data_IF_196890731179
#
_entry.id   IF_196890731179
#
_cell.length_a   1.000
_cell.length_b   1.000
_cell.length_c   1.000
_cell.angle_alpha   90.00
_cell.angle_beta   90.00
_cell.angle_gamma   90.00
#
_symmetry.space_group_name_H-M   'P 1'
#
loop_
_entity.id
_entity.type
_entity.pdbx_description
1 polymer ?
#
# COMPACT_ATOMS: atom_id res chain seq x y z
N UNK A 1 15.63 7.65 -0.09
CA UNK A 1 14.31 7.65 -0.30
C UNK A 1 13.02 8.78 -0.14
N UNK A 2 12.64 8.58 1.13
CA UNK A 2 12.12 10.25 1.66
C UNK A 2 12.84 10.59 2.84
N UNK A 3 13.02 12.16 2.62
CA UNK A 3 13.85 12.91 3.84
C UNK A 3 13.67 12.81 5.45
N UNK A 4 12.35 11.91 5.64
CA UNK A 4 11.81 11.89 7.14
C UNK A 4 11.74 9.89 7.19
N UNK A 5 12.70 9.88 8.50
CA UNK A 5 12.96 8.45 8.96
C UNK A 5 11.89 8.34 9.98
N UNK A 6 10.57 8.05 10.13
CA UNK A 6 9.65 7.57 11.21
C UNK A 6 9.90 6.66 12.53
N UNK A 7 10.23 5.56 11.86
CA UNK A 7 10.14 4.29 13.01
C UNK A 7 11.54 3.09 12.60
N UNK A 8 12.34 3.26 13.20
CA UNK A 8 13.47 1.61 13.30
C UNK A 8 12.38 0.45 13.46
N UNK A 9 13.68 -0.13 12.88
CA UNK A 9 13.32 -1.59 12.98
C UNK A 9 12.79 -1.99 14.32
N UNK A 10 13.31 -1.75 15.55
CA UNK A 10 13.21 -2.07 16.97
C UNK A 10 11.88 -1.66 17.37
N UNK A 11 11.72 -0.34 17.12
CA UNK A 11 10.28 0.84 17.48
C UNK A 11 9.48 0.00 16.73
N UNK A 12 9.48 -0.33 14.80
CA UNK A 12 8.67 -0.68 15.15
C UNK A 12 7.84 -2.21 15.15
N UNK A 13 8.96 -2.58 15.65
CA UNK A 13 8.50 -4.19 16.68
C UNK A 13 7.45 -4.31 17.71
N UNK A 14 8.04 -2.78 18.14
CA UNK A 14 7.19 -2.32 19.59
C UNK A 14 6.23 -2.58 19.36
N UNK A 15 5.94 -1.98 18.21
CA UNK A 15 4.00 -1.13 17.94
C UNK A 15 3.10 -2.43 17.11
N UNK A 16 4.47 -3.35 16.22
CA UNK A 16 3.54 -4.18 15.74
C UNK A 16 3.40 -5.94 17.11
N UNK A 17 4.60 -5.99 18.33
CA UNK A 17 3.91 -6.59 19.22
C UNK A 17 2.39 -6.24 20.14
N UNK A 18 2.57 -4.57 20.18
CA UNK A 18 1.57 -4.58 20.98
C UNK A 18 0.44 -4.30 20.50
N UNK A 19 0.18 -4.12 18.89
CA UNK A 19 -1.38 -4.05 18.51
C UNK A 19 -2.07 -5.45 18.48
N UNK A 20 -3.51 -5.50 18.54
CA UNK A 20 -4.16 -6.33 18.31
C UNK A 20 -4.57 -6.70 17.03
N UNK A 21 -4.43 -5.95 16.33
CA UNK A 21 -4.98 -5.70 14.66
C UNK A 21 -3.84 -5.93 14.02
N UNK A 22 -3.88 -7.22 12.45
CA UNK A 22 -3.02 -7.10 11.69
C UNK A 22 -2.36 -5.80 11.59
N UNK A 23 -1.00 -5.94 10.98
CA UNK A 23 -0.19 -4.83 10.45
C UNK A 23 0.33 -5.15 9.52
N UNK A 24 0.12 -4.02 8.79
CA UNK A 24 0.69 -3.81 6.86
C UNK A 24 2.20 -2.77 7.10
N UNK A 25 3.21 -3.83 6.97
CA UNK A 25 4.51 -2.38 6.96
C UNK A 25 4.58 -1.92 5.48
N UNK A 26 4.54 -0.88 5.56
CA UNK A 26 4.48 -0.70 4.14
C UNK A 26 6.50 0.47 4.16
N UNK A 27 7.25 -0.13 3.70
CA UNK A 27 8.45 0.43 3.69
C UNK A 27 8.49 1.94 2.69
N UNK A 28 9.27 2.38 2.96
CA UNK A 28 9.20 3.63 2.20
C UNK A 28 11.27 3.77 2.35
N UNK A 29 11.80 3.47 1.82
CA UNK A 29 13.31 2.97 2.51
C UNK A 29 14.09 2.93 1.04
N UNK A 30 15.93 3.34 1.42
CA UNK A 30 16.01 3.38 -0.07
C UNK A 30 16.58 1.73 -0.28
N UNK A 31 16.99 1.22 0.49
CA UNK A 31 17.39 -0.61 0.28
C UNK A 31 16.15 -1.42 0.81
N UNK A 32 15.38 -1.93 0.11
CA UNK A 32 14.15 -2.53 0.40
C UNK A 32 14.68 -3.99 0.47
N UNK A 33 15.55 -4.16 -0.67
CA UNK A 33 15.99 -5.80 -0.93
C UNK A 33 17.06 -6.06 0.75
N UNK A 34 17.35 -5.27 1.62
CA UNK A 34 17.58 -5.49 2.69
C UNK A 34 16.85 -5.67 4.18
N UNK A 35 16.23 -4.35 3.58
CA UNK A 35 15.34 -4.13 4.41
C UNK A 35 13.57 -5.22 4.92
N UNK A 36 13.18 -4.98 3.39
CA UNK A 36 12.02 -6.14 3.25
C UNK A 36 12.07 -6.99 4.05
N UNK A 37 13.25 -8.48 4.19
CA UNK A 37 13.37 -9.50 4.61
C UNK A 37 13.50 -9.66 6.40
N UNK A 38 14.16 -8.18 6.58
CA UNK A 38 14.43 -8.31 8.33
C UNK A 38 13.11 -7.54 8.30
N UNK A 39 12.27 -6.76 8.36
CA UNK A 39 10.59 -6.68 8.60
C UNK A 39 9.72 -7.76 8.49
N UNK A 40 9.74 -8.34 7.72
CA UNK A 40 9.28 -9.74 7.54
C UNK A 40 9.46 -10.63 8.22
N UNK A 41 10.65 -10.76 9.18
CA UNK A 41 10.36 -11.76 10.49
C UNK A 41 9.92 -10.80 11.91
N UNK A 42 9.08 -9.68 11.87
CA UNK A 42 8.31 -9.50 12.62
C UNK A 42 6.95 -10.31 12.91
N UNK A 43 6.50 -9.96 13.38
CA UNK A 43 4.87 -10.47 13.52
C UNK A 43 3.85 -9.52 12.29
N UNK A 44 4.35 -8.52 11.71
CA UNK A 44 3.44 -7.94 11.15
C UNK A 44 2.77 -9.03 9.82
N UNK A 45 1.64 -8.22 9.22
CA UNK A 45 0.55 -9.64 8.61
C UNK A 45 1.48 -9.35 7.42
N UNK A 46 1.81 -8.26 6.96
CA UNK A 46 2.39 -8.33 5.09
C UNK A 46 3.38 -7.33 5.28
N UNK A 47 4.52 -7.41 4.08
CA UNK A 47 5.37 -6.11 4.04
C UNK A 47 5.19 -5.79 2.43
N UNK A 48 4.88 -4.31 2.51
CA UNK A 48 4.75 -3.21 0.83
C UNK A 48 6.25 -2.73 0.98
N UNK A 49 6.95 -3.07 -0.01
CA UNK A 49 8.27 -2.52 -0.58
C UNK A 49 7.80 -1.54 -2.01
N UNK A 50 8.73 -0.39 -2.31
CA UNK A 50 8.63 -0.04 -3.61
C UNK A 50 9.72 -0.79 -4.65
N UNK A 51 9.23 -0.58 -6.10
CA UNK A 51 9.66 -0.85 -7.22
C UNK A 51 11.05 -0.15 -6.64
N UNK A 52 10.81 1.29 -6.86
CA UNK A 52 12.13 2.11 -7.19
C UNK A 52 13.37 1.78 -5.82
N UNK A 53 13.39 1.04 -4.27
CA UNK A 53 14.27 0.89 -3.76
C UNK A 53 14.51 -0.23 -4.21
N UNK A 54 14.00 -1.45 -4.69
CA UNK A 54 14.74 -2.49 -5.10
C UNK A 54 15.71 -2.75 -6.23
N UNK A 55 16.57 -3.25 -5.97
CA UNK A 55 17.58 -3.80 -6.88
C UNK A 55 17.31 -5.54 -7.54
N UNK A 56 16.67 -6.00 -7.06
CA UNK A 56 16.56 -7.14 -7.49
C UNK A 56 14.89 -7.63 -6.59
N UNK A 57 13.83 -7.12 -7.17
CA UNK A 57 12.47 -7.40 -7.13
C UNK A 57 11.94 -8.90 -6.84
N UNK A 58 12.39 -9.80 -7.83
CA UNK A 58 12.03 -10.73 -7.42
C UNK A 58 12.36 -11.84 -6.27
N UNK A 59 14.04 -11.50 -6.35
CA UNK A 59 14.52 -11.74 -5.15
C UNK A 59 13.82 -11.05 -3.49
N UNK A 60 13.79 -10.06 -3.83
CA UNK A 60 13.17 -9.16 -2.56
C UNK A 60 11.60 -10.05 -2.13
N UNK A 61 11.11 -9.98 -3.22
CA UNK A 61 9.61 -10.73 -2.86
C UNK A 61 9.70 -12.28 -2.65
N UNK A 62 10.94 -12.87 -3.16
CA UNK A 62 10.77 -13.87 -2.46
C UNK A 62 11.31 -14.53 -1.24
N UNK A 63 12.35 -13.33 -0.67
CA UNK A 63 12.70 -13.39 0.99
C UNK A 63 11.76 -13.12 1.55
N UNK A 64 10.65 -12.09 1.12
CA UNK A 64 9.97 -11.18 2.15
C UNK A 64 8.77 -13.10 2.37
N UNK A 65 8.57 -13.39 1.31
CA UNK A 65 7.35 -14.64 1.32
C UNK A 65 7.91 -15.79 2.06
N UNK A 66 9.06 -16.07 2.07
CA UNK A 66 9.96 -16.95 2.85
C UNK A 66 9.59 -16.72 4.72
N UNK A 67 9.71 -16.02 4.85
CA UNK A 67 9.05 -15.50 6.39
C UNK A 67 7.73 -15.56 6.73
N UNK A 68 6.73 -15.97 5.42
CA UNK A 68 5.31 -16.25 5.56
C UNK A 68 5.01 -15.23 5.64
N UNK A 69 4.90 -14.03 5.24
CA UNK A 69 4.20 -13.07 4.69
C UNK A 69 3.68 -12.78 3.61
N UNK A 70 2.54 -12.00 3.59
CA UNK A 70 1.94 -11.33 2.44
C UNK A 70 3.13 -10.55 1.76
N UNK A 71 2.81 -10.04 0.49
CA UNK A 71 4.36 -9.49 -0.08
C UNK A 71 3.10 -8.32 -1.09
N UNK A 72 3.79 -7.10 -0.85
CA UNK A 72 2.88 -5.87 -1.53
C UNK A 72 3.95 -5.71 -2.77
N UNK A 73 4.07 -4.92 -3.38
CA UNK A 73 4.41 -4.35 -4.48
C UNK A 73 4.06 -2.61 -4.57
N UNK A 74 4.55 -1.74 -4.30
CA UNK A 74 4.25 0.03 -4.63
C UNK A 74 5.09 0.51 -5.45
N UNK A 75 4.39 1.19 -6.08
CA UNK A 75 5.38 2.50 -6.76
C UNK A 75 4.97 4.03 -6.67
N UNK A 76 5.68 4.39 -7.15
CA UNK A 76 5.22 6.19 -6.56
C UNK A 76 4.95 6.74 -8.27
N UNK A 77 4.38 7.97 -7.90
CA UNK A 77 3.46 8.69 -8.85
C UNK A 77 4.43 8.86 -10.07
N UNK A 78 5.46 9.09 -10.18
CA UNK A 78 6.38 9.03 -11.41
C UNK A 78 6.59 7.61 -12.30
N UNK A 79 6.32 6.45 -11.66
CA UNK A 79 6.77 5.36 -12.22
C UNK A 79 5.67 4.87 -13.37
N UNK A 80 5.60 4.19 -14.21
CA UNK A 80 4.58 3.66 -15.15
C UNK A 80 4.51 2.27 -14.30
N UNK A 81 3.13 2.33 -14.67
CA UNK A 81 2.60 0.95 -13.89
C UNK A 81 2.78 -0.63 -14.18
N UNK A 82 3.16 -0.35 -15.85
CA UNK A 82 3.47 -1.36 -16.47
C UNK A 82 5.06 -1.95 -15.59
N UNK A 83 6.05 -1.90 -15.10
CA UNK A 83 7.04 -2.39 -14.16
C UNK A 83 6.42 -3.50 -12.99
N UNK A 84 5.30 -2.86 -12.60
CA UNK A 84 4.59 -4.10 -12.21
C UNK A 84 4.22 -5.46 -12.28
N UNK A 85 3.58 -5.49 -13.75
CA UNK A 85 2.68 -6.35 -14.24
C UNK A 85 3.95 -7.57 -13.89
N UNK A 86 4.98 -7.49 -14.79
CA UNK A 86 6.19 -8.95 -14.46
C UNK A 86 5.66 -9.92 -12.76
N UNK A 87 5.11 -9.31 -12.35
CA UNK A 87 5.35 -9.62 -10.68
C UNK A 87 3.87 -9.90 -10.27
N UNK A 88 3.16 -10.09 -10.82
CA UNK A 88 1.74 -9.87 -10.16
C UNK A 88 0.84 -11.21 -9.74
N UNK A 89 1.87 -12.62 -10.11
CA UNK A 89 1.62 -13.50 -9.46
C UNK A 89 2.38 -13.94 -8.56
N UNK A 90 2.91 -12.87 -8.32
CA UNK A 90 3.78 -13.18 -7.01
C UNK A 90 3.44 -12.72 -5.86
N UNK A 91 2.56 -11.60 -6.17
CA UNK A 91 2.12 -10.43 -5.16
C UNK A 91 0.89 -10.78 -4.47
N UNK A 92 0.34 -10.11 -3.45
CA UNK A 92 -0.59 -10.44 -2.16
C UNK A 92 -1.32 -9.01 -2.36
N UNK A 93 -0.56 -7.79 -2.92
CA UNK A 93 -0.86 -6.33 -2.84
C UNK A 93 -0.19 -5.90 -3.92
N UNK A 94 -0.78 -4.62 -4.76
CA UNK A 94 0.18 -3.63 -5.35
C UNK A 94 -0.37 -2.55 -4.74
N UNK A 95 0.13 -1.68 -4.92
CA UNK A 95 0.01 -0.11 -3.93
C UNK A 95 0.52 0.94 -4.90
N UNK A 96 -0.93 1.59 -5.49
CA UNK A 96 -0.55 2.92 -6.20
C UNK A 96 -0.24 4.11 -5.02
N UNK A 97 0.82 4.48 -5.03
CA UNK A 97 0.92 5.99 -4.42
C UNK A 97 0.42 7.03 -5.33
N UNK A 98 -0.65 7.97 -4.37
CA UNK A 98 -1.52 8.75 -5.11
C UNK A 98 -0.95 10.75 -4.42
N UNK A 99 0.07 10.31 -4.00
CA UNK A 99 0.91 11.37 -3.53
C UNK A 99 2.37 11.31 -3.38
N UNK A 100 3.04 12.36 -3.56
CA UNK A 100 4.60 11.41 -3.69
C UNK A 100 5.34 11.26 -2.45
N UNK A 101 6.09 10.40 -2.26
CA UNK A 101 6.09 10.12 -0.80
C UNK A 101 7.15 10.74 0.20
N UNK A 102 6.71 10.88 1.31
CA UNK A 102 7.29 11.52 2.36
C UNK A 102 6.90 12.43 3.29
N UNK A 103 5.64 12.98 2.93
CA UNK A 103 4.87 13.68 3.75
C UNK A 103 3.42 13.30 3.73
N UNK A 104 2.91 13.57 5.02
CA UNK A 104 1.13 13.61 5.32
C UNK A 104 0.35 14.73 4.41
N UNK A 105 -0.90 14.45 4.29
CA UNK A 105 -1.81 16.05 3.74
C UNK A 105 -1.41 16.08 2.58
N UNK A 106 -1.03 15.58 1.97
CA UNK A 106 -0.64 16.20 0.33
C UNK A 106 -2.20 16.06 0.06
N UNK A 107 -2.39 16.46 -1.40
CA UNK A 107 -3.46 16.22 -2.36
C UNK A 107 -3.62 15.13 -2.82
N UNK A 108 -4.87 14.16 -3.04
CA UNK A 108 -4.77 13.70 -4.29
C UNK A 108 -4.64 13.64 -5.68
N UNK A 109 -3.35 13.27 -5.99
CA UNK A 109 -3.27 12.76 -7.51
C UNK A 109 -4.72 12.18 -8.28
N UNK A 110 -5.60 12.72 -8.78
CA UNK A 110 -6.63 12.10 -9.71
C UNK A 110 -5.51 11.29 -10.93
N UNK A 111 -4.95 11.78 -11.75
CA UNK A 111 -4.17 11.25 -12.55
C UNK A 111 -3.64 9.92 -12.55
N UNK A 112 -3.31 9.54 -11.35
CA UNK A 112 -3.00 7.93 -11.02
C UNK A 112 -4.08 7.04 -11.39
N UNK A 113 -5.38 7.61 -11.10
CA UNK A 113 -6.33 6.44 -11.43
C UNK A 113 -6.48 5.68 -12.93
N UNK A 114 -5.58 6.23 -13.93
CA UNK A 114 -5.03 5.25 -15.09
C UNK A 114 -4.71 4.38 -14.65
N UNK A 115 -3.70 4.43 -13.92
CA UNK A 115 -2.76 3.37 -13.60
C UNK A 115 -3.96 2.00 -12.26
N UNK A 116 -4.76 2.43 -11.50
CA UNK A 116 -5.63 1.82 -10.93
C UNK A 116 -6.13 1.25 -11.90
N UNK A 117 -7.34 1.44 -12.73
CA UNK A 117 -7.88 1.19 -13.42
C UNK A 117 -6.90 -0.07 -14.47
N UNK A 118 -5.53 0.22 -15.13
CA UNK A 118 -5.29 -0.42 -15.80
C UNK A 118 -4.62 -1.64 -14.87
N UNK A 119 -4.32 -1.36 -13.74
CA UNK A 119 -3.83 -2.77 -12.77
C UNK A 119 -4.99 -3.37 -12.48
N UNK A 120 -6.29 -2.75 -12.35
CA UNK A 120 -7.32 -4.12 -12.00
C UNK A 120 -7.43 -4.57 -13.40
N UNK A 121 -7.41 -4.44 -14.37
CA UNK A 121 -7.73 -5.19 -15.74
C UNK A 121 -6.79 -6.04 -15.73
N UNK A 122 -5.24 -6.01 -15.20
CA UNK A 122 -4.68 -7.22 -15.67
C UNK A 122 -5.03 -8.06 -14.41
N UNK A 123 -5.29 -7.48 -13.16
CA UNK A 123 -5.54 -8.58 -12.24
C UNK A 123 -6.89 -9.47 -12.43
N UNK A 124 -8.00 -8.75 -12.92
CA UNK A 124 -8.65 -9.54 -13.49
C UNK A 124 -8.81 -10.31 -14.91
N UNK A 125 -8.14 -9.83 -15.58
CA UNK A 125 -7.44 -10.47 -16.62
C UNK A 125 -6.92 -12.13 -16.63
N UNK A 126 -6.35 -11.94 -15.16
CA UNK A 126 -4.88 -13.14 -15.50
C UNK A 126 -5.78 -13.76 -13.91
N UNK A 127 -6.98 -14.22 -13.38
CA UNK A 127 -8.07 -14.46 -12.54
C UNK A 127 -7.20 -13.97 -10.66
N UNK A 128 -6.83 -13.07 -10.74
CA UNK A 128 -6.27 -12.36 -9.50
C UNK A 128 -6.63 -11.80 -8.71
N UNK A 129 -7.98 -12.72 -8.47
CA UNK A 129 -9.15 -11.66 -7.44
C UNK A 129 -8.47 -11.08 -5.79
N UNK A 130 -7.63 -12.50 -5.41
CA UNK A 130 -7.02 -12.38 -4.07
C UNK A 130 -5.51 -11.23 -3.59
N UNK A 131 -5.46 -10.77 -5.02
CA UNK A 131 -4.60 -9.39 -4.73
C UNK A 131 -5.21 -8.46 -4.85
N UNK A 132 -4.96 -7.90 -3.38
CA UNK A 132 -5.47 -6.07 -2.99
C UNK A 132 -4.97 -5.15 -4.26
N UNK A 133 -5.72 -4.53 -4.30
CA UNK A 133 -5.16 -3.27 -5.46
C UNK A 133 -5.62 -1.63 -4.01
N UNK A 134 -4.11 -1.59 -3.72
CA UNK A 134 -4.45 -0.35 -2.69
C UNK A 134 -4.22 1.04 -3.24
N UNK A 135 -4.65 1.99 -2.59
CA UNK A 135 -4.08 3.73 -2.61
C UNK A 135 -3.53 4.07 -0.86
N UNK A 136 -2.25 4.92 -1.32
CA UNK A 136 -1.80 5.76 -0.36
C UNK A 136 -1.77 7.03 -0.93
N UNK A 137 -2.13 7.94 -0.09
CA UNK A 137 -2.14 9.36 -0.14
C UNK A 137 -3.53 9.88 -0.98
N UNK A 138 -3.68 10.85 0.57
CA UNK A 138 -4.85 12.11 0.17
C UNK A 138 -6.14 11.16 0.39
N UNK A 139 -6.46 10.16 0.54
CA UNK A 139 -7.72 9.20 0.92
C UNK A 139 -8.38 10.05 2.11
N UNK A 140 -9.85 10.57 1.68
CA UNK A 140 -11.01 11.20 2.47
C UNK A 140 -12.11 10.75 2.01
N UNK A 141 -13.12 11.43 2.34
CA UNK A 141 -14.55 11.11 1.69
C UNK A 141 -14.82 11.62 0.55
N UNK A 142 -13.62 12.56 -0.09
CA UNK A 142 -14.30 13.15 -1.18
C UNK A 142 -13.34 12.27 -2.49
N UNK A 143 -12.48 11.67 -2.10
CA UNK A 143 -11.63 11.08 -2.73
C UNK A 143 -12.08 9.92 -2.78
N UNK A 144 -11.96 8.60 -2.03
CA UNK A 144 -11.81 7.39 -1.70
C UNK A 144 -13.12 6.81 -2.72
N UNK A 145 -14.37 7.38 -2.84
CA UNK A 145 -14.85 6.27 -4.33
C UNK A 145 -14.65 6.83 -5.45
N UNK A 146 -13.82 7.94 -5.85
CA UNK A 146 -12.82 7.97 -7.16
C UNK A 146 -12.40 6.58 -7.20
N UNK A 147 -10.77 6.42 -6.22
CA UNK A 147 -9.97 5.35 -6.28
C UNK A 147 -11.15 4.09 -6.15
N UNK A 148 -12.02 3.54 -5.22
CA UNK A 148 -12.95 2.86 -5.34
C UNK A 148 -13.60 2.17 -7.20
N UNK A 149 -13.62 3.25 -7.96
CA UNK A 149 -14.65 3.84 -9.05
C UNK A 149 -13.26 3.06 -10.09
N UNK A 150 -12.11 3.45 -10.00
CA UNK A 150 -11.27 2.77 -10.84
C UNK A 150 -10.93 1.85 -10.30
N UNK A 151 -11.38 0.86 -9.39
CA UNK A 151 -11.12 -0.53 -8.83
C UNK A 151 -10.05 -0.62 -7.90
N UNK A 152 -9.76 0.34 -7.09
CA UNK A 152 -9.44 0.07 -5.97
C UNK A 152 -10.15 -0.70 -4.71
N UNK A 153 -9.66 -1.85 -3.83
CA UNK A 153 -10.84 -2.16 -3.13
C UNK A 153 -9.37 -2.08 -1.67
N UNK A 154 -8.65 -1.19 -1.23
CA UNK A 154 -7.80 -0.99 -0.03
C UNK A 154 -7.28 0.28 -0.16
N UNK A 155 -7.35 1.15 1.06
CA UNK A 155 -7.46 2.41 1.19
C UNK A 155 -6.25 2.53 2.76
N UNK A 156 -5.33 3.49 2.31
CA UNK A 156 -4.51 3.80 3.66
C UNK A 156 -5.12 5.57 3.75
N UNK A 157 -5.72 5.71 4.63
CA UNK A 157 -6.03 6.73 5.21
C UNK A 157 -5.70 7.70 6.79
N UNK A 158 -4.50 8.24 6.80
CA UNK A 158 -3.85 8.54 7.76
C UNK A 158 -4.26 10.48 8.16
N UNK A 159 -4.19 11.01 7.61
CA UNK A 159 -4.70 12.15 7.97
C UNK A 159 -6.48 12.46 8.35
N UNK A 160 -7.45 12.10 7.63
CA UNK A 160 -8.33 11.82 7.62
C UNK A 160 -9.41 11.51 8.41
N UNK A 161 -8.32 10.26 9.42
CA UNK A 161 -8.82 9.64 10.30
C UNK A 161 -8.22 10.03 11.51
N UNK A 162 -7.19 10.25 11.70
CA UNK A 162 -6.88 11.08 12.89
C UNK A 162 -6.88 12.36 13.07
N UNK A 163 -7.42 13.21 12.32
CA UNK A 163 -7.92 14.59 12.78
C UNK A 163 -9.19 14.70 12.74
N UNK A 164 -9.83 13.64 12.47
CA UNK A 164 -11.37 13.60 12.82
C UNK A 164 -11.40 13.66 14.23
N UNK A 165 -13.02 14.37 14.61
CA UNK A 165 -13.53 14.34 16.00
C UNK A 165 -14.00 12.86 16.71
N UNK A 166 -14.02 12.10 15.64
CA UNK A 166 -14.50 10.17 16.02
C UNK A 166 -14.06 9.58 14.75
N UNK A 167 -12.36 8.72 15.49
CA UNK A 167 -11.91 8.22 14.21
C UNK A 167 -12.29 6.87 13.89
N UNK A 168 -12.98 6.33 14.86
CA UNK A 168 -14.09 4.99 14.61
C UNK A 168 -15.30 5.33 14.00
N UNK A 169 -15.76 6.13 13.87
CA UNK A 169 -16.84 6.60 13.05
C UNK A 169 -16.35 7.19 11.28
N UNK A 170 -14.96 7.50 11.18
CA UNK A 170 -14.97 8.19 10.20
C UNK A 170 -14.07 7.36 9.60
N UNK A 171 -13.82 6.41 10.18
CA UNK A 171 -13.53 4.71 9.27
C UNK A 171 -14.27 3.82 8.90
N UNK A 172 -15.83 4.03 9.35
CA UNK A 172 -16.40 3.23 9.10
C UNK A 172 -17.29 3.77 7.92
N UNK A 173 -17.28 5.79 7.64
CA UNK A 173 -17.72 6.31 6.60
C UNK A 173 -16.77 6.03 5.37
N UNK A 174 -15.67 6.38 5.57
CA UNK A 174 -14.89 5.74 4.61
C UNK A 174 -15.24 4.42 3.65
N UNK A 175 -15.30 3.37 4.67
CA UNK A 175 -15.93 2.41 4.09
C UNK A 175 -17.06 2.13 3.28
N UNK A 176 -18.14 2.86 3.98
CA UNK A 176 -19.14 2.67 3.40
C UNK A 176 -19.25 3.34 1.86
N UNK A 177 -18.49 4.82 2.01
CA UNK A 177 -18.35 5.71 0.92
C UNK A 177 -17.75 5.00 -0.54
N UNK A 178 -16.58 4.02 0.15
CA UNK A 178 -15.98 3.15 -0.85
C UNK A 178 -16.92 2.25 -1.93
N UNK A 179 -17.84 1.40 -0.54
CA UNK A 179 -18.22 0.18 -0.85
C UNK A 179 -19.70 0.52 -1.94
N UNK A 180 -20.29 2.06 -1.52
CA UNK A 180 -21.36 2.51 -2.81
C UNK A 180 -20.59 2.79 -3.75
N UNK A 181 -19.44 2.94 -3.71
CA UNK A 181 -18.48 3.36 -5.03
C UNK A 181 -18.85 1.91 -6.12
N UNK A 182 -18.98 0.65 -5.23
CA UNK A 182 -18.51 -0.37 -6.45
C UNK A 182 -20.32 -0.78 -6.71
N UNK A 183 -21.10 -0.17 -6.48
CA UNK A 183 -22.57 -0.36 -6.71
C UNK A 183 -23.24 -0.03 -7.79
#
# INVERSE_FOLDING_TARGET
>A
FVPNFTFDLERSKEIIDASSLPIDVHLMVANADDAGPLYARTKAESVTIHFEACYDVPRTLSAIRAEGKRVGLAIKPGTPIDVVQPYLSQLDMVLVMTVEPGFGGQKFMHEMMSKVETARKWLERENLSDVWLQLDGGISLETIDIGARAGADTFVAGSAVYKSEDPAEMVTRLRNCAESALR
#
